data_IF_863153492092
#
_entry.id   IF_863153492092
#
_cell.length_a   1.000
_cell.length_b   1.000
_cell.length_c   1.000
_cell.angle_alpha   90.00
_cell.angle_beta   90.00
_cell.angle_gamma   90.00
#
_symmetry.space_group_name_H-M   'P 1'
#
loop_
_entity.id
_entity.type
_entity.pdbx_description
1 polymer ?
#
# COMPACT_ATOMS: atom_id res chain seq x y z
N UNK A 1 -24.11 4.61 26.58
CA UNK A 1 -22.70 4.23 25.18
C UNK A 1 -21.81 3.07 25.78
N UNK A 2 -21.57 2.18 25.32
CA UNK A 2 -20.78 0.94 26.22
C UNK A 2 -19.38 1.93 25.45
N UNK A 3 -18.55 2.26 26.68
CA UNK A 3 -17.10 3.11 26.77
C UNK A 3 -15.97 1.95 26.11
N UNK A 4 -14.93 2.18 25.59
CA UNK A 4 -13.66 1.21 25.32
C UNK A 4 -13.61 0.12 26.42
N UNK A 5 -13.06 -1.18 26.61
CA UNK A 5 -12.70 -1.50 27.15
C UNK A 5 -11.03 -1.68 27.66
N UNK A 6 -10.96 -1.12 28.92
CA UNK A 6 -8.88 -0.83 29.11
C UNK A 6 -8.23 -1.88 28.91
N UNK A 7 -8.54 -3.22 28.54
CA UNK A 7 -7.80 -4.58 28.61
C UNK A 7 -6.79 -4.70 29.45
N UNK A 8 -6.55 -3.53 30.42
CA UNK A 8 -5.31 -4.10 31.70
C UNK A 8 -4.79 -3.54 31.09
N UNK A 9 -4.42 -2.87 29.92
CA UNK A 9 -3.39 -1.93 29.51
C UNK A 9 -3.39 -0.29 29.30
N UNK A 10 -2.53 0.44 29.39
CA UNK A 10 -1.91 1.72 29.24
C UNK A 10 -2.26 2.21 27.88
N UNK A 11 -3.01 3.22 27.88
CA UNK A 11 -3.72 3.59 26.69
C UNK A 11 -2.91 3.72 25.12
N UNK A 12 -1.74 3.73 25.32
CA UNK A 12 -0.65 3.13 24.72
C UNK A 12 -0.46 2.41 23.72
N UNK A 13 0.02 1.56 24.41
CA UNK A 13 0.19 0.15 24.45
C UNK A 13 -1.20 -0.55 24.20
N UNK A 14 -2.71 -0.07 24.74
CA UNK A 14 -3.72 -0.74 24.57
C UNK A 14 -4.27 -0.29 22.82
N UNK A 15 -3.76 0.87 22.31
CA UNK A 15 -4.03 1.33 20.63
C UNK A 15 -3.54 0.71 19.81
N UNK A 16 -1.68 0.09 20.21
CA UNK A 16 -1.05 -0.15 19.69
C UNK A 16 -1.30 -2.11 19.04
N UNK A 17 -1.50 -2.38 20.06
CA UNK A 17 -2.27 -3.82 20.40
C UNK A 17 -3.16 -4.07 19.46
N UNK A 18 -4.35 -3.24 19.66
CA UNK A 18 -5.31 -3.00 18.50
C UNK A 18 -5.49 -3.12 17.08
N UNK A 19 -4.33 -2.28 16.93
CA UNK A 19 -3.66 -1.88 15.59
C UNK A 19 -3.06 -2.86 15.12
N UNK A 20 -2.77 -3.68 15.58
CA UNK A 20 -1.54 -5.12 14.97
C UNK A 20 -2.58 -5.91 15.13
N UNK A 21 -3.64 -6.51 15.87
CA UNK A 21 -4.84 -7.05 15.27
C UNK A 21 -5.22 -7.26 14.18
N UNK A 22 -6.24 -5.94 14.09
CA UNK A 22 -6.67 -5.26 13.29
C UNK A 22 -6.27 -5.55 12.19
N UNK A 23 -4.88 -5.04 11.98
CA UNK A 23 -3.65 -5.44 10.82
C UNK A 23 -3.36 -6.60 10.23
N UNK A 24 -3.28 -7.49 11.47
CA UNK A 24 -2.91 -9.19 10.65
C UNK A 24 -4.36 -9.70 10.52
N UNK A 25 -5.70 -9.39 10.92
CA UNK A 25 -6.86 -9.75 10.42
C UNK A 25 -6.96 -9.40 8.78
N UNK A 26 -6.80 -8.25 8.41
CA UNK A 26 -6.53 -7.86 7.09
C UNK A 26 -6.01 -8.32 6.27
N UNK A 27 -4.44 -8.93 6.55
CA UNK A 27 -3.40 -9.34 5.97
C UNK A 27 -3.91 -10.73 5.93
N UNK A 28 -3.99 -11.38 6.44
CA UNK A 28 -4.28 -13.30 6.82
C UNK A 28 -5.72 -13.76 6.60
N UNK A 29 -6.42 -12.38 6.62
CA UNK A 29 -8.24 -12.84 6.72
C UNK A 29 -8.57 -13.69 8.28
N UNK A 30 -7.91 -14.13 9.08
CA UNK A 30 -8.31 -14.97 10.49
C UNK A 30 -6.79 -14.20 11.62
N UNK A 31 -7.43 -14.05 12.71
CA UNK A 31 -6.84 -14.29 13.56
C UNK A 31 -7.29 -14.75 15.29
N UNK A 32 -6.57 -15.38 15.74
CA UNK A 32 -6.76 -16.26 17.23
C UNK A 32 -6.47 -15.23 18.47
N UNK A 33 -7.62 -15.10 19.02
CA UNK A 33 -7.11 -13.97 20.28
C UNK A 33 -7.93 -14.15 21.05
N UNK A 34 -8.00 -13.70 22.44
CA UNK A 34 -9.16 -13.46 23.53
C UNK A 34 -10.69 -12.74 22.95
N UNK A 35 -11.43 -13.36 23.27
CA UNK A 35 -12.91 -13.02 23.10
C UNK A 35 -12.59 -11.61 23.50
N UNK A 36 -12.18 -11.03 24.14
CA UNK A 36 -12.38 -9.83 24.80
C UNK A 36 -11.79 -8.63 24.29
N UNK A 37 -10.31 -8.97 23.44
CA UNK A 37 -9.84 -8.47 22.30
C UNK A 37 -10.50 -8.25 20.99
N UNK A 38 -10.98 -9.65 20.73
CA UNK A 38 -11.29 -9.57 19.20
C UNK A 38 -12.57 -8.56 19.24
N UNK A 39 -13.71 -8.33 20.20
CA UNK A 39 -14.81 -7.44 20.31
C UNK A 39 -13.97 -6.34 19.86
N UNK A 40 -13.16 -6.05 20.46
CA UNK A 40 -12.90 -4.39 20.76
C UNK A 40 -11.92 -4.11 18.83
N UNK A 41 -11.37 -5.27 19.00
CA UNK A 41 -10.46 -5.26 17.05
C UNK A 41 -11.89 -5.42 15.91
N UNK A 42 -13.09 -6.09 16.36
CA UNK A 42 -13.84 -6.29 15.52
C UNK A 42 -14.36 -4.08 14.93
N UNK A 43 -15.08 -3.86 16.21
CA UNK A 43 -15.22 -2.70 15.92
C UNK A 43 -14.43 -1.57 15.03
N UNK A 44 -13.44 -2.06 15.35
CA UNK A 44 -12.53 -1.25 14.86
C UNK A 44 -12.62 -1.61 13.12
N UNK A 45 -12.67 -2.58 12.63
CA UNK A 45 -12.20 -3.62 11.57
C UNK A 45 -13.30 -3.24 11.10
N UNK A 46 -14.42 -3.36 11.33
CA UNK A 46 -16.21 -3.11 10.53
C UNK A 46 -15.56 -1.64 10.00
N UNK A 47 -15.70 -0.24 11.00
CA UNK A 47 -15.68 0.65 10.58
C UNK A 47 -14.48 0.78 9.34
N UNK A 48 -13.24 0.30 9.15
CA UNK A 48 -12.31 0.51 7.99
C UNK A 48 -13.11 -0.10 7.01
N UNK A 49 -13.58 -1.59 7.05
CA UNK A 49 -14.31 -2.36 6.12
C UNK A 49 -15.34 -1.25 5.34
N UNK A 50 -16.36 -0.96 6.23
CA UNK A 50 -17.27 -0.08 5.47
C UNK A 50 -16.45 1.32 5.07
N UNK A 51 -15.57 1.75 5.17
CA UNK A 51 -15.44 2.86 4.82
C UNK A 51 -14.53 2.65 3.29
N UNK A 52 -13.95 1.28 2.95
CA UNK A 52 -13.36 0.88 1.98
C UNK A 52 -14.41 0.61 0.76
N UNK A 53 -15.15 -0.51 1.56
CA UNK A 53 -16.59 -0.91 0.42
C UNK A 53 -17.29 -0.10 0.13
N UNK A 54 -17.35 1.28 0.86
CA UNK A 54 -18.07 2.76 0.15
C UNK A 54 -17.30 3.34 -0.87
N UNK A 55 -15.96 3.17 -1.07
CA UNK A 55 -15.30 4.18 -1.42
C UNK A 55 -14.32 3.28 -2.73
N UNK A 56 -15.05 2.17 -3.08
CA UNK A 56 -14.36 0.65 -3.86
C UNK A 56 -14.17 1.35 -5.06
N UNK A 57 -15.27 1.76 -5.80
CA UNK A 57 -15.15 2.28 -7.24
C UNK A 57 -14.69 3.38 -7.25
N UNK A 58 -14.24 4.36 -6.54
CA UNK A 58 -13.95 5.71 -7.08
C UNK A 58 -12.59 5.84 -7.19
N UNK A 59 -12.58 5.71 -8.85
CA UNK A 59 -11.15 5.69 -9.46
C UNK A 59 -11.20 6.55 -10.64
N UNK A 60 -10.00 6.79 -11.06
CA UNK A 60 -9.80 6.76 -12.50
C UNK A 60 -8.71 6.18 -13.25
N UNK A 61 -8.94 5.89 -14.86
CA UNK A 61 -7.53 5.39 -15.05
C UNK A 61 -7.22 6.41 -16.41
N UNK A 62 -5.85 6.78 -15.63
CA UNK A 62 -4.58 7.59 -16.37
C UNK A 62 -3.51 6.81 -17.56
N UNK A 63 -3.54 7.27 -18.45
CA UNK A 63 -2.48 6.40 -19.44
C UNK A 63 -1.34 7.27 -18.78
N UNK A 64 -0.12 6.63 -18.23
CA UNK A 64 1.15 7.07 -18.16
C UNK A 64 2.19 7.07 -18.80
N UNK A 65 3.18 7.70 -19.53
CA UNK A 65 4.24 7.30 -20.30
C UNK A 65 5.60 7.13 -19.34
N UNK A 66 5.60 5.95 -18.77
CA UNK A 66 6.51 5.42 -18.64
C UNK A 66 7.57 5.26 -19.17
N UNK A 67 9.37 6.10 -19.10
CA UNK A 67 10.61 5.57 -19.79
C UNK A 67 11.26 4.12 -18.84
N UNK A 68 11.45 3.39 -20.01
CA UNK A 68 12.27 2.02 -19.41
C UNK A 68 13.62 1.61 -20.21
N UNK A 69 14.42 1.30 -19.54
CA UNK A 69 15.70 0.84 -20.59
C UNK A 69 15.04 -0.56 -21.25
N UNK A 70 15.75 -0.18 -22.61
CA UNK A 70 15.92 -1.12 -23.71
C UNK A 70 16.68 -2.12 -22.73
N UNK A 71 16.03 -3.65 -22.55
CA UNK A 71 16.81 -4.45 -22.41
C UNK A 71 16.93 -5.80 -23.94
N UNK A 72 18.60 -6.05 -23.83
CA UNK A 72 18.58 -7.43 -24.56
C UNK A 72 18.23 -8.54 -23.90
N UNK A 73 18.02 -9.91 -24.69
CA UNK A 73 17.45 -10.97 -24.00
C UNK A 73 17.92 -11.59 -23.21
N UNK A 74 19.24 -11.07 -22.89
CA UNK A 74 19.97 -11.15 -21.67
C UNK A 74 19.62 -10.66 -20.30
N UNK A 75 18.65 -9.50 -20.14
CA UNK A 75 18.82 -8.91 -19.35
C UNK A 75 19.51 -7.76 -19.31
N UNK A 76 20.53 -7.32 -19.89
CA UNK A 76 21.56 -6.10 -19.72
C UNK A 76 20.79 -4.79 -20.81
N UNK A 77 20.93 -3.58 -20.39
CA UNK A 77 20.64 -2.85 -20.88
C UNK A 77 21.49 -2.07 -22.30
N UNK A 78 20.73 -2.44 -23.27
CA UNK A 78 21.09 -2.26 -24.44
C UNK A 78 21.82 -0.24 -24.37
N UNK A 79 22.98 -0.06 -24.91
CA UNK A 79 24.19 1.50 -25.20
C UNK A 79 24.02 1.66 -26.18
N UNK A 80 23.54 3.02 -26.73
CA UNK A 80 23.82 3.59 -28.14
C UNK A 80 24.75 4.70 -27.46
N UNK A 81 25.59 5.11 -28.15
CA UNK A 81 27.22 5.70 -28.12
C UNK A 81 26.29 6.95 -28.63
N UNK A 82 26.48 8.57 -27.88
CA UNK A 82 25.88 9.70 -28.03
C UNK A 82 27.28 10.91 -27.88
N UNK A 83 27.39 11.27 -28.56
CA UNK A 83 28.48 12.80 -28.83
C UNK A 83 28.32 13.70 -28.14
N UNK A 84 29.10 14.39 -27.27
CA UNK A 84 29.12 14.71 -26.35
C UNK A 84 29.85 16.93 -26.74
N UNK A 85 29.37 17.62 -26.11
CA UNK A 85 29.40 19.00 -27.10
C UNK A 85 31.11 19.27 -27.55
N UNK A 86 32.04 18.66 -26.79
CA UNK A 86 33.41 18.38 -26.90
C UNK A 86 33.79 17.69 -28.17
N UNK A 87 33.00 16.43 -28.65
CA UNK A 87 33.23 15.40 -29.66
C UNK A 87 33.83 14.07 -28.72
N UNK A 88 33.37 13.99 -27.53
CA UNK A 88 33.07 13.10 -26.65
C UNK A 88 32.59 12.03 -26.65
N UNK A 89 32.74 10.76 -27.36
CA UNK A 89 31.87 9.50 -27.13
C UNK A 89 31.29 9.02 -25.82
N UNK A 90 30.52 8.66 -25.41
CA UNK A 90 29.93 8.18 -24.10
C UNK A 90 28.99 7.41 -24.25
N UNK A 91 28.32 6.15 -23.37
CA UNK A 91 27.24 5.03 -23.98
C UNK A 91 26.21 5.36 -23.08
N UNK A 92 24.66 5.61 -23.65
CA UNK A 92 23.95 6.34 -23.19
C UNK A 92 22.50 4.81 -22.96
N UNK A 93 22.46 4.60 -21.84
CA UNK A 93 21.08 3.60 -22.46
C UNK A 93 19.73 4.39 -22.94
N UNK A 94 19.55 3.71 -23.98
CA UNK A 94 18.13 3.52 -24.59
C UNK A 94 16.95 3.46 -23.98
N UNK A 95 16.39 4.29 -23.98
CA UNK A 95 15.04 3.86 -23.38
C UNK A 95 13.90 3.93 -24.12
N UNK A 96 13.02 3.20 -23.91
CA UNK A 96 11.84 3.26 -24.36
C UNK A 96 11.11 3.83 -24.11
N UNK A 97 9.54 4.66 -24.30
CA UNK A 97 8.97 4.90 -23.62
C UNK A 97 7.46 3.33 -24.01
N UNK A 98 6.94 3.42 -22.56
CA UNK A 98 5.98 2.27 -22.76
C UNK A 98 4.61 3.12 -21.86
N UNK A 99 3.41 3.58 -22.66
CA UNK A 99 2.51 3.20 -21.81
C UNK A 99 2.14 2.12 -20.95
N UNK A 100 1.95 2.74 -19.83
CA UNK A 100 1.12 2.17 -18.44
C UNK A 100 -0.29 2.52 -17.73
N UNK A 101 -1.37 2.11 -18.10
CA UNK A 101 -2.25 2.49 -17.31
C UNK A 101 -1.90 2.21 -15.90
N UNK A 102 -2.54 3.08 -15.12
CA UNK A 102 -2.45 3.46 -14.23
C UNK A 102 -3.50 4.04 -13.19
N UNK A 103 -4.27 3.25 -12.33
CA UNK A 103 -5.52 3.89 -11.36
C UNK A 103 -4.77 5.12 -10.43
N UNK A 104 -5.50 6.00 -10.75
CA UNK A 104 -5.65 7.32 -9.83
C UNK A 104 -6.63 7.40 -9.37
N UNK A 105 -6.44 7.26 -7.67
CA UNK A 105 -7.61 7.51 -6.23
C UNK A 105 -8.63 8.96 -6.68
N UNK A 106 -9.82 8.47 -6.13
CA UNK A 106 -10.65 10.49 -6.33
C UNK A 106 -10.26 10.56 -5.06
N UNK A 107 -10.53 12.01 -4.84
CA UNK A 107 -9.89 12.55 -3.55
C UNK A 107 -10.77 11.81 -2.27
N UNK A 108 -12.35 11.37 -2.48
CA UNK A 108 -12.89 10.77 -1.39
C UNK A 108 -12.36 9.62 -0.89
N UNK A 109 -11.70 8.65 -2.45
CA UNK A 109 -11.11 7.39 -2.11
C UNK A 109 -9.58 7.69 -0.99
N UNK A 110 -8.80 8.43 -1.82
CA UNK A 110 -7.84 9.05 -0.79
C UNK A 110 -7.44 9.66 0.33
N UNK A 111 -9.19 10.10 0.65
CA UNK A 111 -9.29 10.29 1.97
C UNK A 111 -9.17 9.37 3.15
N UNK A 112 -10.38 8.14 2.38
CA UNK A 112 -10.66 6.95 3.16
C UNK A 112 -9.48 6.29 3.67
N UNK A 113 -8.85 6.03 2.22
CA UNK A 113 -7.33 5.50 2.31
C UNK A 113 -6.47 5.99 3.23
N UNK A 114 -6.17 7.57 3.64
CA UNK A 114 -5.71 8.58 4.58
C UNK A 114 -6.10 8.20 6.19
N UNK A 115 -7.19 7.90 5.99
CA UNK A 115 -7.90 7.24 7.54
C UNK A 115 -7.42 5.85 7.85
N UNK A 116 -8.11 5.18 7.04
CA UNK A 116 -7.34 3.24 7.32
C UNK A 116 -5.83 3.39 7.32
N UNK A 117 -5.29 4.55 6.66
CA UNK A 117 -3.62 4.29 6.96
C UNK A 117 -3.01 5.03 8.27
N UNK A 118 -4.04 5.21 8.83
CA UNK A 118 -3.68 5.83 10.62
C UNK A 118 -3.97 4.89 10.92
N UNK A 119 -4.73 4.17 11.01
CA UNK A 119 -4.80 2.89 12.12
C UNK A 119 -4.52 1.74 11.63
N UNK A 120 -4.33 1.28 10.37
CA UNK A 120 -2.93 0.23 10.21
C UNK A 120 -1.78 0.63 10.23
N UNK A 121 -0.97 -0.33 10.50
CA UNK A 121 0.37 -0.66 10.74
C UNK A 121 1.19 -1.32 9.56
N UNK A 122 2.10 -0.77 8.83
CA UNK A 122 3.41 -0.93 7.84
C UNK A 122 3.37 -2.55 8.24
N UNK A 123 3.64 -3.58 7.70
CA UNK A 123 3.36 -5.06 7.53
C UNK A 123 4.40 -5.51 6.48
N UNK A 124 5.27 -6.41 6.43
CA UNK A 124 6.27 -6.68 5.54
C UNK A 124 5.77 -8.59 4.79
N UNK A 125 5.72 -8.65 3.88
CA UNK A 125 5.43 -10.21 3.32
C UNK A 125 6.28 -10.88 3.36
N UNK A 126 5.91 -12.10 2.81
CA UNK A 126 7.14 -13.54 3.26
C UNK A 126 8.16 -13.05 2.66
N UNK A 127 8.09 -12.52 1.69
CA UNK A 127 9.34 -11.52 0.71
C UNK A 127 10.58 -11.22 1.70
N UNK A 128 9.99 -10.33 2.48
CA UNK A 128 10.04 -8.97 3.29
C UNK A 128 9.93 -8.04 2.63
N UNK A 129 9.49 -8.04 1.92
CA UNK A 129 9.19 -6.31 1.01
C UNK A 129 7.96 -5.89 1.89
N UNK A 130 8.13 -4.33 1.68
CA UNK A 130 7.36 -3.33 2.82
C UNK A 130 5.88 -3.59 1.69
N UNK A 131 4.48 -4.20 2.64
CA UNK A 131 3.38 -3.78 1.95
C UNK A 131 2.21 -2.84 2.59
N UNK A 132 1.76 -2.20 1.53
CA UNK A 132 0.67 -1.40 1.70
C UNK A 132 -0.58 -1.81 2.39
N UNK A 133 -1.19 -1.83 3.59
CA UNK A 133 -1.93 -2.92 4.06
C UNK A 133 -3.43 -2.40 3.65
N UNK A 134 -3.55 -1.27 3.20
CA UNK A 134 -4.60 -0.71 2.55
C UNK A 134 -4.84 -1.43 1.29
N UNK A 135 -3.66 -1.70 0.67
CA UNK A 135 -4.22 -2.46 -0.77
C UNK A 135 -4.95 -3.37 -0.49
N UNK A 136 -5.29 -4.55 0.26
CA UNK A 136 -5.95 -5.52 0.80
C UNK A 136 -6.97 -5.10 0.81
N UNK A 137 -7.83 -4.02 1.51
CA UNK A 137 -8.72 -3.36 0.92
C UNK A 137 -9.56 -2.74 -0.07
N UNK A 138 -8.68 -2.46 -0.92
CA UNK A 138 -9.15 -1.98 -2.38
C UNK A 138 -8.74 -2.42 -3.52
#
# INVERSE_FOLDING_TARGET
>A
MAGYRRLSQKTAARKSMLRNLVTSLIVHGKVTTTETRAKEAARIAEKIISLAVKEQSNFTTRTVLVSGAKLDDKGRKILRTATSKNDRKYDVVEREMKTKTVQVDMPSRLAARRQIMSVLVETRDEDGKRVNTVNYLF
#
